data_IF_088613569092
#
_entry.id   IF_088613569092
#
_cell.length_a   1.000
_cell.length_b   1.000
_cell.length_c   1.000
_cell.angle_alpha   90.00
_cell.angle_beta   90.00
_cell.angle_gamma   90.00
#
_symmetry.space_group_name_H-M   'P 1'
#
loop_
_entity.id
_entity.type
_entity.pdbx_description
1 polymer ?
#
# COMPACT_ATOMS: atom_id res chain seq x y z
N UNK A 1 15.82 -0.81 16.67
CA UNK A 1 14.20 -0.83 16.88
C UNK A 1 14.13 -2.38 17.52
N UNK A 2 13.02 -2.26 18.17
CA UNK A 2 13.12 -3.26 19.08
C UNK A 2 12.49 -5.09 18.17
N UNK A 3 12.14 -4.59 16.70
CA UNK A 3 12.13 -5.53 15.78
C UNK A 3 13.13 -6.02 14.99
N UNK A 4 13.75 -7.10 15.09
CA UNK A 4 14.71 -7.21 13.96
C UNK A 4 14.81 -8.21 12.85
N UNK A 5 15.13 -8.12 11.84
CA UNK A 5 15.01 -8.55 10.94
C UNK A 5 15.33 -9.76 10.58
N UNK A 6 14.90 -10.93 9.93
CA UNK A 6 15.48 -12.42 8.88
C UNK A 6 16.21 -12.81 8.11
N UNK A 7 16.71 -11.71 7.74
CA UNK A 7 17.15 -11.82 6.14
C UNK A 7 16.41 -12.04 5.15
N UNK A 8 16.73 -12.85 4.52
CA UNK A 8 16.58 -13.02 2.67
C UNK A 8 14.58 -13.85 2.92
N UNK A 9 13.67 -13.26 2.70
CA UNK A 9 12.20 -13.87 3.33
C UNK A 9 11.44 -13.56 4.00
N UNK A 10 10.65 -14.20 4.32
CA UNK A 10 9.84 -14.31 5.48
C UNK A 10 9.53 -12.98 5.88
N UNK A 11 10.28 -11.91 6.60
CA UNK A 11 9.55 -10.53 6.84
C UNK A 11 10.27 -9.77 6.04
N UNK A 12 9.47 -9.14 5.10
CA UNK A 12 9.61 -8.69 4.05
C UNK A 12 10.05 -6.86 4.67
N UNK A 13 9.01 -6.46 5.96
CA UNK A 13 9.00 -5.28 6.09
C UNK A 13 7.88 -5.41 7.68
N UNK A 14 8.44 -4.46 8.33
CA UNK A 14 7.08 -3.58 9.26
C UNK A 14 7.13 -2.33 9.62
N UNK A 15 5.80 -1.76 10.16
CA UNK A 15 5.41 -0.74 10.44
C UNK A 15 4.82 -0.74 11.98
N UNK A 16 5.09 0.48 12.59
CA UNK A 16 4.38 0.88 13.82
C UNK A 16 2.97 1.54 13.21
N UNK A 17 1.68 1.09 14.55
CA UNK A 17 0.67 1.65 14.43
C UNK A 17 0.66 3.05 14.46
N UNK A 18 -0.37 4.05 14.11
CA UNK A 18 -0.21 5.53 13.80
C UNK A 18 0.25 6.44 14.84
N UNK A 19 0.27 6.46 16.14
CA UNK A 19 1.04 7.02 17.08
C UNK A 19 2.49 7.35 17.10
N UNK A 20 3.45 6.04 15.90
CA UNK A 20 4.56 6.08 15.71
C UNK A 20 5.15 6.42 14.21
N UNK A 21 3.64 5.71 13.36
CA UNK A 21 3.92 5.92 12.01
C UNK A 21 5.41 5.37 11.30
N UNK A 22 6.34 5.16 11.69
CA UNK A 22 7.29 4.60 11.18
C UNK A 22 7.22 2.69 10.34
N UNK A 23 7.74 3.37 8.88
CA UNK A 23 8.18 1.68 8.40
C UNK A 23 9.26 1.40 8.17
N UNK A 24 9.45 0.37 8.38
CA UNK A 24 10.95 -0.13 7.72
C UNK A 24 10.88 -1.54 6.74
N UNK A 25 12.17 -1.22 6.08
CA UNK A 25 12.00 -2.11 4.81
C UNK A 25 13.15 -3.31 5.42
N UNK A 26 13.01 -4.64 5.01
CA UNK A 26 14.70 -4.96 5.07
C UNK A 26 15.18 -5.38 3.69
N UNK A 27 17.01 -4.91 4.21
CA UNK A 27 17.58 -4.14 3.29
C UNK A 27 18.01 -5.54 2.91
N UNK A 28 18.21 -6.80 3.06
CA UNK A 28 18.39 -8.22 2.48
C UNK A 28 17.57 -8.38 1.78
N UNK A 29 16.69 -8.06 1.68
CA UNK A 29 15.61 -8.30 0.74
C UNK A 29 15.72 -7.90 -1.18
N UNK A 30 15.28 -8.22 -1.80
CA UNK A 30 15.89 -8.02 -3.35
C UNK A 30 14.36 -7.48 -3.97
N UNK A 31 14.60 -6.27 -3.41
CA UNK A 31 12.93 -5.27 -3.75
C UNK A 31 13.03 -4.68 -4.93
N UNK A 32 11.70 -4.91 -5.83
CA UNK A 32 11.96 -4.70 -7.46
C UNK A 32 11.31 -3.28 -7.69
N UNK A 33 11.01 -2.79 -8.93
CA UNK A 33 9.86 -1.99 -9.72
C UNK A 33 9.70 -2.87 -10.88
N UNK A 34 8.30 -2.76 -10.98
CA UNK A 34 7.70 -3.41 -12.41
C UNK A 34 7.95 -4.75 -12.64
N UNK A 35 8.69 -5.64 -11.62
CA UNK A 35 9.66 -6.82 -12.48
C UNK A 35 8.89 -8.01 -11.47
N UNK A 36 8.16 -9.20 -12.59
CA UNK A 36 7.79 -10.11 -11.88
C UNK A 36 8.71 -11.23 -11.08
N UNK A 37 10.34 -10.62 -10.85
CA UNK A 37 11.41 -11.28 -10.20
C UNK A 37 11.56 -10.94 -9.04
N UNK A 38 11.74 -11.11 -7.87
CA UNK A 38 12.15 -10.20 -6.72
C UNK A 38 11.28 -10.30 -6.11
N UNK A 39 10.83 -8.61 -5.01
CA UNK A 39 9.64 -7.94 -3.92
C UNK A 39 9.05 -7.11 -4.44
N UNK A 40 7.68 -6.68 -5.30
CA UNK A 40 7.72 -5.62 -5.45
C UNK A 40 7.65 -4.46 -3.87
N UNK A 41 8.45 -3.75 -4.42
CA UNK A 41 8.87 -2.52 -3.24
C UNK A 41 7.31 -1.55 -2.66
N UNK A 42 6.25 -1.21 -4.17
CA UNK A 42 5.71 -0.59 -4.15
C UNK A 42 4.17 -1.44 -3.51
N UNK A 43 4.12 -2.45 -3.47
CA UNK A 43 3.17 -3.68 -2.76
C UNK A 43 3.53 -3.24 -1.50
N UNK A 44 4.83 -3.52 -1.29
CA UNK A 44 5.13 -3.79 0.37
C UNK A 44 4.93 -2.82 1.14
N UNK A 45 5.55 -1.43 0.27
CA UNK A 45 5.37 -0.25 0.98
C UNK A 45 3.94 0.07 1.00
N UNK A 46 2.94 0.05 0.23
CA UNK A 46 1.80 0.47 0.56
C UNK A 46 1.08 -0.43 1.30
N UNK A 47 1.28 -1.69 1.80
CA UNK A 47 1.10 -2.10 2.91
C UNK A 47 1.11 -1.38 4.03
N UNK A 48 2.92 -1.71 4.36
CA UNK A 48 3.11 -0.93 5.63
C UNK A 48 2.79 0.35 5.72
N UNK A 49 2.67 1.33 4.97
CA UNK A 49 1.68 2.29 5.20
C UNK A 49 0.73 2.39 5.60
N UNK A 50 -0.50 0.83 5.12
CA UNK A 50 -1.56 0.63 5.41
C UNK A 50 -1.94 0.81 6.73
N UNK A 51 -0.70 0.12 8.04
CA UNK A 51 -0.60 0.27 9.20
C UNK A 51 -0.15 1.62 10.04
N UNK A 52 1.03 1.80 8.92
CA UNK A 52 1.00 3.25 9.75
C UNK A 52 -0.10 4.22 10.03
N UNK A 53 -0.88 4.19 8.96
CA UNK A 53 -2.36 5.20 9.11
C UNK A 53 -3.37 4.30 9.59
N UNK A 54 -3.02 3.10 10.19
CA UNK A 54 -4.34 2.52 11.11
C UNK A 54 -4.94 1.44 10.68
N UNK A 55 -4.68 1.03 9.68
CA UNK A 55 -4.99 -0.56 9.00
C UNK A 55 -4.83 -1.80 9.46
N UNK A 56 -5.37 -2.88 10.26
CA UNK A 56 -4.33 -3.79 10.15
C UNK A 56 -4.82 -4.68 9.16
N UNK A 57 -4.22 -6.39 9.07
CA UNK A 57 -3.98 -7.05 7.77
C UNK A 57 -5.76 -7.77 7.62
N UNK A 58 -5.90 -7.92 6.74
CA UNK A 58 -7.66 -8.33 5.63
C UNK A 58 -7.33 -9.36 5.27
N UNK A 59 -8.37 -10.09 5.53
CA UNK A 59 -8.56 -11.88 4.93
C UNK A 59 -9.29 -11.91 3.34
N UNK A 60 -9.09 -10.73 2.47
CA UNK A 60 -9.35 -10.43 1.41
C UNK A 60 -8.01 -10.58 0.78
N UNK A 61 -7.55 -12.02 0.15
CA UNK A 61 -6.40 -11.97 -1.07
C UNK A 61 -5.85 -11.12 -1.81
N UNK A 62 -6.88 -10.40 -2.25
CA UNK A 62 -6.51 -9.06 -3.40
C UNK A 62 -6.23 -8.29 -2.78
N UNK A 63 -6.84 -7.80 -1.52
CA UNK A 63 -6.09 -6.44 -0.40
C UNK A 63 -4.57 -6.51 -0.86
N UNK A 64 -4.62 -4.89 -0.47
CA UNK A 64 -3.38 -4.88 -0.31
C UNK A 64 -3.19 -5.12 0.65
N UNK A 65 -4.01 -4.65 2.28
CA UNK A 65 -4.02 -5.28 3.81
C UNK A 65 -3.44 -6.59 3.82
N UNK A 66 -3.76 -7.65 2.48
CA UNK A 66 -3.16 -9.38 2.73
C UNK A 66 -2.34 -9.51 3.15
N UNK A 67 -2.17 -10.07 4.85
CA UNK A 67 -0.75 -10.59 5.02
C UNK A 67 0.47 -10.88 4.32
N UNK A 68 0.00 -11.32 3.25
CA UNK A 68 1.25 -12.35 2.67
C UNK A 68 1.38 -11.77 1.60
N UNK A 69 2.63 -11.67 0.46
CA UNK A 69 3.03 -11.00 -0.24
C UNK A 69 3.18 -12.18 -1.33
N UNK A 70 1.80 -12.17 -2.67
CA UNK A 70 1.68 -13.32 -3.43
C UNK A 70 2.31 -12.89 -4.74
N UNK A 71 3.36 -12.31 -5.13
CA UNK A 71 4.32 -11.83 -6.23
C UNK A 71 3.65 -10.49 -6.87
N UNK A 72 4.34 -10.24 -7.75
CA UNK A 72 3.83 -8.94 -9.01
C UNK A 72 2.85 -8.95 -9.24
N UNK A 73 1.99 -8.22 -9.42
CA UNK A 73 0.48 -7.77 -9.87
C UNK A 73 0.49 -6.87 -10.78
N UNK A 74 0.51 -6.91 -12.18
CA UNK A 74 1.21 -5.66 -13.09
C UNK A 74 -0.42 -4.84 -13.12
N UNK A 75 -0.26 -3.74 -12.85
CA UNK A 75 -1.60 -2.70 -12.72
C UNK A 75 -1.84 -2.51 -10.69
N UNK A 76 -1.39 -2.78 -10.20
CA UNK A 76 -1.10 -2.75 -9.11
C UNK A 76 -2.00 -1.62 -8.74
N UNK A 77 -3.13 -1.62 -7.69
CA UNK A 77 -4.21 -1.16 -7.10
C UNK A 77 -4.86 -1.11 -5.87
N UNK A 78 -5.63 -0.40 -5.49
CA UNK A 78 -6.11 0.00 -3.86
C UNK A 78 -7.30 -1.09 -4.58
N UNK A 79 -7.64 -2.40 -3.01
CA UNK A 79 -8.76 -2.68 -3.23
C UNK A 79 -10.31 -2.26 -2.79
N UNK A 80 -11.45 -2.77 -2.83
CA UNK A 80 -12.73 -1.98 -2.53
C UNK A 80 -12.53 -2.07 -0.73
N UNK A 81 -11.83 -3.30 -0.14
CA UNK A 81 -11.62 -3.41 0.63
C UNK A 81 -10.32 -2.37 1.61
N UNK A 82 -9.60 -2.12 1.10
CA UNK A 82 -8.41 -1.42 1.64
C UNK A 82 -9.29 0.49 1.10
N UNK A 83 -9.93 1.04 0.02
CA UNK A 83 -10.49 1.92 0.11
C UNK A 83 -11.28 1.74 1.19
N UNK A 84 -12.45 0.97 1.74
CA UNK A 84 -13.24 1.10 2.73
C UNK A 84 -12.41 1.22 4.02
N UNK A 85 -11.68 0.47 4.70
CA UNK A 85 -10.85 0.35 5.47
C UNK A 85 -10.32 2.18 5.80
N UNK A 86 -9.26 2.45 5.08
CA UNK A 86 -9.34 3.96 5.20
C UNK A 86 -10.15 4.81 5.28
N UNK A 87 -10.95 4.87 4.52
CA UNK A 87 -11.86 5.81 4.78
C UNK A 87 -12.64 5.65 5.65
N UNK A 88 -13.00 4.44 6.34
CA UNK A 88 -13.61 4.56 7.95
C UNK A 88 -13.11 5.07 8.91
N UNK A 89 -11.67 5.44 8.92
CA UNK A 89 -10.90 5.92 9.83
C UNK A 89 -10.49 7.43 9.21
N UNK A 90 -10.62 8.10 8.15
CA UNK A 90 -10.79 9.58 7.90
C UNK A 90 -11.68 9.74 7.04
N UNK A 91 -12.18 9.06 6.71
CA UNK A 91 -13.38 9.76 5.72
C UNK A 91 -12.94 9.59 4.45
N UNK A 92 -13.97 9.93 3.21
CA UNK A 92 -13.92 10.24 2.01
C UNK A 92 -13.02 11.36 1.28
N UNK A 93 -12.01 10.99 0.15
CA UNK A 93 -11.50 12.44 -0.61
C UNK A 93 -12.66 12.62 -1.36
N UNK A 94 -12.73 14.06 -0.23
CA UNK A 94 -13.44 15.42 -1.52
C UNK A 94 -12.71 15.71 -2.62
N UNK A 95 -12.06 15.30 -3.03
CA UNK A 95 -11.01 15.71 -4.12
C UNK A 95 -11.45 15.30 -5.77
N UNK A 96 -12.73 15.97 -6.28
CA UNK A 96 -12.86 16.03 -7.13
C UNK A 96 -11.65 15.82 -8.24
N UNK A 97 -11.55 14.45 -8.89
CA UNK A 97 -10.40 14.42 -10.19
C UNK A 97 -10.57 15.48 -11.32
N UNK A 98 -10.18 16.21 -11.69
CA UNK A 98 -10.41 17.23 -12.13
C UNK A 98 -9.81 16.33 -13.61
N UNK A 99 -10.40 15.87 -14.22
CA UNK A 99 -10.05 15.58 -16.16
C UNK A 99 -9.53 16.59 -16.54
N UNK A 100 -8.61 17.18 -16.86
CA UNK A 100 -8.29 18.47 -17.87
C UNK A 100 -9.30 17.72 -19.26
N UNK A 101 -10.52 18.22 -19.11
CA UNK A 101 -11.01 17.64 -20.47
C UNK A 101 -12.76 18.04 -21.04
N UNK A 102 -12.69 19.52 -19.87
CA UNK A 102 -14.03 20.17 -19.85
C UNK A 102 -13.44 21.27 -19.28
N UNK A 103 -12.70 22.54 -21.02
CA UNK A 103 -12.52 23.73 -20.76
C UNK A 103 -12.37 23.84 -22.50
N UNK A 104 -13.99 23.33 -22.79
CA UNK A 104 -13.77 24.53 -24.63
C UNK A 104 -15.50 23.82 -24.54
N UNK A 105 -16.57 24.82 -24.67
CA UNK A 105 -17.75 24.76 -25.13
C UNK A 105 -18.77 25.70 -23.69
N UNK A 106 -18.15 27.00 -23.29
CA UNK A 106 -19.14 27.58 -22.30
C UNK A 106 -19.08 28.92 -23.20
N UNK A 107 -18.84 29.68 -24.12
CA UNK A 107 -18.86 30.51 -24.94
C UNK A 107 -19.46 30.95 -26.05
N UNK A 108 -20.61 30.56 -26.62
CA UNK A 108 -20.98 30.53 -27.72
C UNK A 108 -22.71 30.38 -27.94
#
# INVERSE_FOLDING_TARGET
>A
CGSPFDGPGRVLAHAYFPSNGRCHFDEDERYTDGASSGINLLWVATHEFGHALGLHHSDVRNAVMYPYYTGYKPGFGLQEDDIKGIQAHYGKSFYRRTTVSHFIGAIG
#
